data_IF_396113695795
#
_entry.id   IF_396113695795
#
_cell.length_a   1.000
_cell.length_b   1.000
_cell.length_c   1.000
_cell.angle_alpha   90.00
_cell.angle_beta   90.00
_cell.angle_gamma   90.00
#
_symmetry.space_group_name_H-M   'P 1'
#
loop_
_entity.id
_entity.type
_entity.pdbx_description
1 polymer ?
#
# COMPACT_ATOMS: atom_id res chain seq x y z
N UNK A 1 18.08 -0.92 -13.15
CA UNK A 1 17.10 -1.77 -13.42
C UNK A 1 16.02 -2.13 -12.07
N UNK A 2 16.77 -2.03 -10.56
CA UNK A 2 15.75 -2.69 -9.40
C UNK A 2 14.92 -1.52 -9.50
N UNK A 3 15.00 -0.10 -9.63
CA UNK A 3 13.65 0.50 -9.32
C UNK A 3 12.48 0.26 -10.15
N UNK A 4 12.91 -0.41 -11.46
CA UNK A 4 11.32 -1.26 -12.57
C UNK A 4 11.09 -2.48 -12.20
N UNK A 5 11.69 -3.25 -11.27
CA UNK A 5 10.79 -4.51 -11.18
C UNK A 5 9.72 -3.78 -9.64
N UNK A 6 10.66 -3.24 -9.09
CA UNK A 6 10.16 -2.47 -7.87
C UNK A 6 8.22 -1.84 -8.28
N UNK A 7 8.41 -0.71 -9.17
CA UNK A 7 6.91 -0.52 -9.92
C UNK A 7 6.48 -1.59 -10.00
N UNK A 8 6.98 -2.37 -11.13
CA UNK A 8 6.07 -3.71 -11.52
C UNK A 8 5.23 -4.34 -10.28
N UNK A 9 5.84 -4.35 -9.43
CA UNK A 9 5.70 -5.04 -7.91
C UNK A 9 4.26 -4.08 -7.25
N UNK A 10 4.64 -2.70 -7.37
CA UNK A 10 3.30 -2.16 -6.78
C UNK A 10 2.28 -1.81 -7.85
N UNK A 11 2.77 -1.65 -8.62
CA UNK A 11 1.09 -1.52 -10.18
C UNK A 11 0.44 -2.78 -9.78
N UNK A 12 1.28 -3.94 -9.71
CA UNK A 12 0.26 -5.03 -9.41
C UNK A 12 -0.22 -5.07 -8.33
N UNK A 13 0.56 -4.60 -7.25
CA UNK A 13 -0.58 -4.41 -5.44
C UNK A 13 -1.61 -3.82 -5.98
N UNK A 14 -1.34 -2.35 -6.73
CA UNK A 14 -2.31 -1.57 -7.12
C UNK A 14 -3.69 -1.98 -7.91
N UNK A 15 -3.45 -2.77 -8.40
CA UNK A 15 -4.32 -3.41 -9.48
C UNK A 15 -5.10 -4.50 -9.32
N UNK A 16 -4.84 -4.82 -8.35
CA UNK A 16 -5.60 -6.27 -7.20
C UNK A 16 -6.41 -5.76 -6.45
N UNK A 17 -5.84 -4.42 -5.19
CA UNK A 17 -6.33 -3.56 -3.78
C UNK A 17 -7.10 -2.59 -4.24
N UNK A 18 -6.85 -2.22 -5.50
CA UNK A 18 -7.52 -1.07 -5.78
C UNK A 18 -9.25 -1.50 -6.18
N UNK A 19 -9.27 -2.13 -7.10
CA UNK A 19 -10.87 -2.70 -7.23
C UNK A 19 -11.61 -3.45 -6.27
N UNK A 20 -10.83 -3.53 -5.52
CA UNK A 20 -11.61 -4.56 -4.20
C UNK A 20 -12.04 -3.98 -2.90
N UNK A 21 -11.44 -2.87 -2.88
CA UNK A 21 -11.33 -1.76 -1.50
C UNK A 21 -12.13 -0.64 -2.35
N UNK A 22 -12.60 -0.58 -3.53
CA UNK A 22 -13.25 0.55 -4.21
C UNK A 22 -14.76 -0.21 -4.21
N UNK A 23 -14.68 -1.35 -4.39
CA UNK A 23 -15.80 -2.41 -4.39
C UNK A 23 -16.34 -2.21 -3.17
N UNK A 24 -15.97 -2.73 -2.18
CA UNK A 24 -15.93 -3.09 -0.89
C UNK A 24 -16.36 -1.47 0.19
N UNK A 25 -15.75 -0.75 0.06
CA UNK A 25 -15.76 0.50 0.89
C UNK A 25 -15.59 1.92 0.47
N UNK A 26 -15.84 1.99 -0.71
CA UNK A 26 -16.04 3.01 -1.55
C UNK A 26 -14.86 3.68 -1.88
N UNK A 27 -14.97 5.23 -2.64
CA UNK A 27 -13.98 6.37 -2.74
C UNK A 27 -13.45 6.91 -1.29
N UNK A 28 -12.36 6.54 -1.17
CA UNK A 28 -11.86 6.71 -0.01
C UNK A 28 -10.07 6.84 0.02
N UNK A 29 -9.61 8.43 0.29
CA UNK A 29 -8.19 8.90 0.51
C UNK A 29 -7.58 7.85 0.77
N UNK A 30 -8.01 7.37 2.36
CA UNK A 30 -7.30 6.14 2.97
C UNK A 30 -8.62 5.09 3.76
N UNK A 31 -7.43 3.62 3.88
CA UNK A 31 -8.28 3.01 4.48
C UNK A 31 -8.09 2.06 5.85
N UNK A 32 -8.54 1.83 6.62
CA UNK A 32 -8.68 1.50 8.03
C UNK A 32 -7.33 0.19 7.91
N UNK A 33 -6.81 -0.12 8.84
CA UNK A 33 -5.37 -1.08 9.21
C UNK A 33 -6.11 -2.54 8.51
N UNK A 34 -7.46 -2.86 9.13
CA UNK A 34 -8.35 -3.78 9.15
C UNK A 34 -8.72 -4.36 8.24
N UNK A 35 -9.17 -2.97 7.38
CA UNK A 35 -9.95 -3.24 6.03
C UNK A 35 -9.11 -3.63 4.82
N UNK A 36 -7.62 -3.40 4.89
CA UNK A 36 -6.55 -3.55 4.22
C UNK A 36 -5.92 -4.86 4.66
N UNK A 37 -5.88 -5.12 5.87
CA UNK A 37 -5.93 -6.65 6.19
C UNK A 37 -6.40 -7.82 5.68
N UNK A 38 -7.50 -7.53 5.38
CA UNK A 38 -9.01 -8.43 5.03
C UNK A 38 -8.54 -9.03 3.57
N UNK A 39 -8.13 -7.73 3.15
CA UNK A 39 -7.85 -8.21 1.61
C UNK A 39 -6.75 -8.46 1.46
N UNK A 40 -5.84 -8.46 1.62
CA UNK A 40 -4.21 -8.36 1.48
C UNK A 40 -3.51 -9.99 2.04
N UNK A 41 -4.85 -10.55 2.90
CA UNK A 41 -4.40 -12.45 3.27
C UNK A 41 -3.40 -13.13 2.46
N UNK A 42 -4.38 -12.86 1.07
CA UNK A 42 -4.03 -13.71 -0.04
C UNK A 42 -2.32 -13.44 -0.79
N UNK A 43 -1.95 -11.88 -0.63
CA UNK A 43 -0.99 -11.68 -0.65
C UNK A 43 0.48 -12.37 -0.13
N UNK A 44 1.87 -12.06 -0.64
CA UNK A 44 2.66 -12.39 0.09
C UNK A 44 3.62 -11.32 1.17
N UNK A 45 4.21 -11.18 2.21
CA UNK A 45 4.22 -10.82 3.29
C UNK A 45 5.08 -9.25 2.92
N UNK A 46 5.88 -9.53 1.59
CA UNK A 46 6.42 -8.07 0.82
C UNK A 46 5.04 -7.12 -0.25
N UNK A 47 4.70 -7.90 -0.48
CA UNK A 47 2.91 -7.48 -0.99
C UNK A 47 2.01 -6.69 0.16
N UNK A 48 1.82 -7.39 1.02
CA UNK A 48 1.12 -6.46 2.07
C UNK A 48 1.53 -5.54 3.03
N UNK A 49 3.07 -5.55 3.11
CA UNK A 49 3.98 -4.41 2.97
C UNK A 49 3.50 -3.24 2.30
N UNK A 50 4.06 -3.45 1.33
CA UNK A 50 3.46 -2.25 0.16
C UNK A 50 1.95 -2.40 -0.02
N UNK A 51 1.32 -2.47 0.25
CA UNK A 51 -0.50 -2.63 0.63
C UNK A 51 -0.88 -1.71 1.56
N UNK A 52 0.15 -2.02 3.11
CA UNK A 52 -0.29 -1.29 4.17
C UNK A 52 0.29 0.62 3.80
N UNK A 53 1.60 0.32 3.10
CA UNK A 53 2.51 2.11 2.80
C UNK A 53 1.24 2.58 1.35
N UNK A 54 0.48 1.69 1.11
CA UNK A 54 0.12 2.51 -0.04
C UNK A 54 -1.58 3.07 0.14
N UNK A 55 -2.00 2.34 0.71
CA UNK A 55 -3.97 1.87 1.44
C UNK A 55 -3.86 2.49 2.84
N UNK A 56 -3.36 1.87 3.60
CA UNK A 56 -3.44 2.66 5.16
C UNK A 56 -3.17 4.11 5.86
N UNK A 57 -4.01 4.35 6.26
CA UNK A 57 -3.92 6.12 6.97
C UNK A 57 -2.44 6.17 8.14
N UNK A 58 -1.35 7.02 6.74
CA UNK A 58 -0.05 7.26 7.55
C UNK A 58 -0.42 7.56 9.09
N UNK A 59 -1.38 8.43 9.57
CA UNK A 59 -1.52 8.52 10.97
C UNK A 59 -2.05 7.38 12.00
N UNK A 60 -2.13 6.10 11.23
CA UNK A 60 -2.86 5.12 11.93
C UNK A 60 -1.46 4.38 12.12
N UNK A 61 -0.35 4.25 11.34
CA UNK A 61 0.27 3.84 11.47
C UNK A 61 1.44 4.48 13.00
N UNK A 62 1.59 4.55 14.32
CA UNK A 62 2.10 4.86 14.71
C UNK A 62 3.71 4.71 14.43
N UNK A 63 4.60 5.58 14.14
CA UNK A 63 6.20 5.53 13.55
C UNK A 63 7.11 4.86 14.74
N UNK A 64 6.82 4.34 15.53
CA UNK A 64 7.64 4.12 16.50
C UNK A 64 8.37 2.71 15.97
N UNK A 65 7.85 2.39 15.29
CA UNK A 65 8.30 0.44 15.16
C UNK A 65 9.19 0.53 13.79
N UNK A 66 9.02 1.22 13.11
CA UNK A 66 9.67 0.54 11.61
C UNK A 66 10.23 1.68 10.73
N UNK A 67 11.75 2.10 11.32
CA UNK A 67 12.63 3.41 10.31
C UNK A 67 12.72 2.60 8.81
N UNK A 68 11.80 2.03 8.36
CA UNK A 68 11.88 1.63 7.12
C UNK A 68 10.69 2.20 5.90
N UNK A 69 9.31 2.79 6.72
CA UNK A 69 8.39 3.62 6.42
C UNK A 69 8.37 4.35 5.32
N UNK A 70 9.41 5.43 6.07
CA UNK A 70 9.43 6.51 5.27
C UNK A 70 10.02 6.82 3.95
N UNK A 71 10.49 5.92 3.66
CA UNK A 71 11.21 5.20 1.97
C UNK A 71 10.19 5.17 1.46
N UNK A 72 8.93 4.28 1.59
CA UNK A 72 8.10 4.28 0.85
C UNK A 72 6.67 5.29 0.50
N UNK A 73 6.70 6.01 1.44
CA UNK A 73 5.93 7.50 1.15
C UNK A 73 6.42 8.44 0.23
N UNK A 74 7.57 8.27 -0.24
CA UNK A 74 8.82 9.27 -0.99
C UNK A 74 8.38 8.69 -2.27
N UNK A 75 7.98 7.14 -2.07
CA UNK A 75 7.42 6.60 -3.80
C UNK A 75 6.43 7.11 -4.47
N UNK A 76 5.49 7.47 -3.83
CA UNK A 76 3.90 8.01 -4.23
C UNK A 76 4.88 9.60 -4.78
N UNK A 77 5.39 10.12 -4.18
CA UNK A 77 6.01 11.60 -5.03
C UNK A 77 6.88 11.32 -6.04
N UNK A 78 7.14 10.23 -6.15
CA UNK A 78 8.15 9.65 -7.70
C UNK A 78 7.50 8.70 -8.39
N UNK A 79 6.15 8.59 -8.37
CA UNK A 79 4.76 7.71 -9.23
C UNK A 79 3.71 8.76 -9.38
N UNK A 80 3.83 10.29 -9.25
CA UNK A 80 2.94 10.62 -9.91
C UNK A 80 3.22 11.24 -11.15
N UNK A 81 2.67 10.99 -12.26
CA UNK A 81 2.61 11.11 -13.71
C UNK A 81 2.12 12.54 -13.71
#
# INVERSE_FOLDING_TARGET
MFRYIQRRRIKKVIKILSPILLKGYGSRDYFTIGQVEANIKSLCKRQQKIAFALFADPNAFDLTNNTELPKFAWIYLTISF
#
